data_IF_434581126408
#
_entry.id   IF_434581126408
#
_cell.length_a   1.000
_cell.length_b   1.000
_cell.length_c   1.000
_cell.angle_alpha   90.00
_cell.angle_beta   90.00
_cell.angle_gamma   90.00
#
_symmetry.space_group_name_H-M   'P 1'
#
loop_
_entity.id
_entity.type
_entity.pdbx_description
1 polymer ?
#
# COMPACT_ATOMS: atom_id res chain seq x y z
N UNK A 1 -13.24 -1.39 11.76
CA UNK A 1 -12.84 -0.99 10.36
C UNK A 1 -11.86 0.05 10.20
N UNK A 2 -10.52 -0.13 9.92
CA UNK A 2 -9.80 1.10 10.05
C UNK A 2 -9.00 0.76 8.77
N UNK A 3 -8.55 1.99 7.72
CA UNK A 3 -7.69 2.36 6.98
C UNK A 3 -6.01 2.88 6.91
N UNK A 4 -5.26 2.34 5.87
CA UNK A 4 -3.70 2.78 6.58
C UNK A 4 -3.69 3.21 4.88
N UNK A 5 -2.66 4.54 4.98
CA UNK A 5 -2.27 4.83 3.64
C UNK A 5 -0.86 4.79 3.56
N UNK A 6 -0.46 3.66 2.56
CA UNK A 6 1.34 3.35 1.79
C UNK A 6 1.79 3.99 0.68
N UNK A 7 1.01 4.45 0.13
CA UNK A 7 1.35 5.41 -1.40
C UNK A 7 -0.11 5.94 -1.89
N UNK A 8 -0.14 6.53 -2.97
CA UNK A 8 -0.71 7.79 -3.84
C UNK A 8 -1.00 8.97 -2.45
N UNK A 9 -0.77 9.17 -1.26
CA UNK A 9 -0.98 9.91 -0.40
C UNK A 9 -0.32 11.28 -0.31
N UNK A 10 -1.03 12.22 -1.16
CA UNK A 10 -0.63 13.65 -1.51
C UNK A 10 0.34 13.29 -2.56
N UNK A 11 0.31 12.40 -3.58
CA UNK A 11 1.03 12.07 -4.80
C UNK A 11 0.21 11.09 -5.71
N UNK A 12 0.27 10.83 -6.92
CA UNK A 12 -0.52 9.96 -7.95
C UNK A 12 0.29 8.72 -7.96
N UNK A 13 1.53 8.51 -7.48
CA UNK A 13 1.92 7.29 -7.94
C UNK A 13 1.87 6.43 -7.01
N UNK A 14 2.23 5.34 -6.63
CA UNK A 14 2.37 4.29 -5.12
C UNK A 14 0.85 3.96 -4.54
N UNK A 15 -0.42 4.03 -5.51
CA UNK A 15 -1.81 3.49 -4.29
C UNK A 15 -1.35 2.07 -4.16
N UNK A 16 -1.49 1.92 -2.90
CA UNK A 16 -1.62 0.96 -1.92
C UNK A 16 -2.19 1.85 -0.52
N UNK A 17 -3.87 0.71 -0.34
CA UNK A 17 -4.86 1.27 0.62
C UNK A 17 -4.74 0.19 1.67
N UNK A 18 -4.44 -0.44 3.19
CA UNK A 18 -4.23 -1.27 3.51
C UNK A 18 -5.83 -1.11 4.34
N UNK A 19 -6.61 -1.97 4.20
CA UNK A 19 -8.13 -2.04 5.17
C UNK A 19 -8.25 -3.27 5.82
N UNK A 20 -8.04 -3.03 7.57
CA UNK A 20 -8.73 -3.89 8.30
C UNK A 20 -10.05 -3.98 8.58
N UNK A 21 -10.64 -4.85 8.12
CA UNK A 21 -12.28 -4.95 8.45
C UNK A 21 -12.29 -5.21 10.42
N UNK A 22 -13.60 -5.25 10.52
CA UNK A 22 -13.98 -6.22 11.71
C UNK A 22 -13.60 -6.85 12.39
N UNK A 23 -14.04 -7.70 11.11
CA UNK A 23 -13.63 -9.32 11.14
C UNK A 23 -12.16 -9.77 11.33
N UNK A 24 -11.26 -8.82 11.30
CA UNK A 24 -9.90 -9.29 11.40
C UNK A 24 -9.46 -9.27 10.24
N UNK A 25 -9.92 -9.17 9.14
CA UNK A 25 -9.73 -9.18 7.71
C UNK A 25 -9.19 -8.52 7.30
N UNK A 26 -7.38 -8.70 6.45
CA UNK A 26 -6.83 -7.71 5.97
C UNK A 26 -7.03 -7.45 4.67
N UNK A 27 -7.39 -6.46 3.85
CA UNK A 27 -7.74 -6.33 2.64
C UNK A 27 -6.15 -5.35 1.82
N UNK A 28 -5.55 -5.50 0.74
CA UNK A 28 -4.80 -4.70 0.26
C UNK A 28 -5.62 -3.82 -1.25
N UNK A 29 -6.06 -2.81 -1.18
CA UNK A 29 -6.10 -2.16 -2.11
C UNK A 29 -5.76 -1.20 -3.05
N UNK A 30 -5.55 -1.90 -4.42
CA UNK A 30 -3.97 -1.35 -5.23
C UNK A 30 -2.65 -2.08 -4.77
N UNK A 31 -1.37 -2.18 -5.54
CA UNK A 31 -0.57 -2.32 -5.19
C UNK A 31 0.77 -1.55 -6.05
N UNK A 32 0.20 -0.13 -6.51
CA UNK A 32 1.36 0.29 -7.41
C UNK A 32 2.39 0.81 -7.38
N UNK A 33 3.48 0.88 -8.09
CA UNK A 33 4.97 1.28 -7.61
C UNK A 33 4.54 2.81 -7.96
N UNK A 34 5.95 3.39 -6.67
CA UNK A 34 5.96 4.86 -6.90
C UNK A 34 6.88 4.89 -8.12
N UNK A 35 6.78 6.49 -8.58
CA UNK A 35 7.46 6.54 -9.95
C UNK A 35 7.72 8.21 -9.61
N UNK A 36 8.18 8.51 -10.60
CA UNK A 36 8.78 9.89 -11.03
C UNK A 36 9.67 10.74 -9.46
N UNK A 37 9.96 10.51 -8.95
CA UNK A 37 10.70 10.60 -7.43
C UNK A 37 12.04 10.36 -7.17
N UNK A 38 12.64 9.81 -8.90
CA UNK A 38 14.31 9.91 -8.96
C UNK A 38 14.47 9.20 -7.87
N UNK A 39 16.01 9.27 -7.59
CA UNK A 39 16.26 8.02 -6.68
C UNK A 39 15.50 7.80 -5.51
N UNK A 40 14.59 8.67 -4.94
CA UNK A 40 13.89 8.26 -4.09
C UNK A 40 12.30 6.91 -4.15
N UNK A 41 12.48 7.08 -5.54
CA UNK A 41 11.82 5.94 -6.10
C UNK A 41 12.12 4.49 -5.66
N UNK A 42 13.27 4.31 -6.10
CA UNK A 42 13.70 2.91 -5.42
C UNK A 42 13.97 2.37 -4.19
N UNK A 43 13.85 3.35 -3.04
CA UNK A 43 14.01 3.59 -1.86
C UNK A 43 12.36 2.99 -1.58
N UNK A 44 11.58 3.87 -2.05
CA UNK A 44 9.96 4.18 -1.48
C UNK A 44 9.71 2.36 -2.01
N UNK A 45 10.19 1.59 -3.22
CA UNK A 45 9.42 0.54 -3.94
C UNK A 45 9.94 -1.05 -3.50
N UNK A 46 11.07 -0.55 -2.19
CA UNK A 46 11.62 -1.67 -1.47
C UNK A 46 11.46 -2.36 -0.20
N UNK A 47 10.07 -1.07 0.46
CA UNK A 47 9.31 -1.65 1.11
C UNK A 47 7.80 -1.19 1.44
N UNK A 48 6.92 -2.04 1.52
CA UNK A 48 5.25 -2.03 1.06
C UNK A 48 5.11 -0.79 2.63
N UNK A 49 5.74 -0.99 3.88
CA UNK A 49 5.50 0.01 4.97
C UNK A 49 4.02 -1.00 5.73
N UNK A 50 4.19 -2.29 5.65
CA UNK A 50 3.14 -2.84 6.40
C UNK A 50 3.77 -4.76 5.76
N UNK A 51 3.52 -5.78 6.99
CA UNK A 51 3.68 -6.78 6.42
C UNK A 51 2.75 -7.52 5.07
N UNK A 52 3.19 -7.91 3.91
CA UNK A 52 2.37 -8.43 3.36
C UNK A 52 1.94 -9.52 3.33
N UNK A 53 2.82 -10.38 4.33
CA UNK A 53 2.28 -11.73 3.94
C UNK A 53 0.56 -11.83 5.09
N UNK A 54 0.71 -10.94 6.29
CA UNK A 54 -0.79 -10.55 6.78
C UNK A 54 -2.03 -10.14 5.93
N UNK A 55 -1.52 -10.21 4.38
CA UNK A 55 -2.66 -9.66 3.37
C UNK A 55 -3.57 -11.31 3.11
N UNK A 56 -5.18 -10.85 3.63
CA UNK A 56 -5.87 -11.95 3.40
C UNK A 56 -6.42 -11.99 1.64
N UNK A 57 -6.86 -10.98 1.01
CA UNK A 57 -6.82 -10.48 -0.30
C UNK A 57 -6.06 -8.88 -0.62
N UNK A 58 -5.73 -9.25 -2.06
CA UNK A 58 -5.30 -7.83 -2.98
C UNK A 58 -6.27 -7.39 -4.14
N UNK A 59 -7.09 -6.32 -4.38
CA UNK A 59 -7.95 -5.79 -4.94
C UNK A 59 -7.34 -5.03 -6.04
N UNK A 60 -7.53 -5.22 -7.50
CA UNK A 60 -6.81 -4.28 -8.09
C UNK A 60 -7.97 -3.58 -9.00
#
# INVERSE_FOLDING_TARGET
MKISFHGAARTVTGSKHLLTLSSGKTLLLDCGMFQGMGSLTDELNRDFGFDPASVDYMIL
#
